data_IF_820788251078
#
_entry.id   IF_820788251078
#
_cell.length_a   1.000
_cell.length_b   1.000
_cell.length_c   1.000
_cell.angle_alpha   90.00
_cell.angle_beta   90.00
_cell.angle_gamma   90.00
#
_symmetry.space_group_name_H-M   'P 1'
#
loop_
_entity.id
_entity.type
_entity.pdbx_description
1 polymer ?
#
# COMPACT_ATOMS: atom_id res chain seq x y z
N UNK A 1 3.96 8.43 -1.55
CA UNK A 1 2.67 7.67 -1.80
C UNK A 1 2.81 6.76 -3.54
N UNK A 2 2.09 8.50 -4.52
CA UNK A 2 1.70 8.02 -5.39
C UNK A 2 2.79 7.36 -6.19
N UNK A 3 3.87 7.44 -6.63
CA UNK A 3 5.03 7.38 -7.00
C UNK A 3 5.30 5.71 -6.81
N UNK A 4 4.95 5.14 -5.55
CA UNK A 4 5.56 3.58 -5.28
C UNK A 4 3.83 2.94 -5.46
N UNK A 5 3.03 3.27 -5.47
CA UNK A 5 1.43 2.47 -5.89
C UNK A 5 1.61 2.45 -7.85
N UNK A 6 2.26 3.69 -8.08
CA UNK A 6 2.19 3.69 -9.84
C UNK A 6 3.08 2.12 -10.28
N UNK A 7 4.84 2.43 -9.53
CA UNK A 7 5.55 1.36 -9.35
C UNK A 7 4.67 -0.19 -9.70
N UNK A 8 4.06 -0.62 -8.47
CA UNK A 8 2.91 -1.50 -8.46
C UNK A 8 2.63 -1.40 -9.31
N UNK A 9 1.83 -0.80 -9.77
CA UNK A 9 -0.08 -0.82 -10.68
C UNK A 9 1.11 -1.57 -11.98
N UNK A 10 2.43 -0.69 -12.21
CA UNK A 10 3.21 -0.81 -13.40
C UNK A 10 3.78 -2.18 -13.44
N UNK A 11 4.11 -2.96 -12.29
CA UNK A 11 4.61 -4.06 -12.19
C UNK A 11 3.35 -5.51 -12.21
N UNK A 12 2.29 -4.81 -11.47
CA UNK A 12 0.89 -6.06 -11.81
C UNK A 12 0.40 -5.89 -12.37
N UNK A 13 0.63 -5.21 -13.65
CA UNK A 13 -0.36 -4.63 -15.28
C UNK A 13 -1.94 -4.25 -14.75
N UNK A 14 -1.58 -3.31 -13.51
CA UNK A 14 -3.08 -3.08 -13.31
C UNK A 14 -3.39 -1.12 -13.38
N UNK A 15 -4.97 -1.22 -13.26
CA UNK A 15 -5.01 0.34 -13.44
C UNK A 15 -4.31 1.09 -12.28
N UNK A 16 -3.54 2.07 -12.70
CA UNK A 16 -2.96 3.21 -11.77
C UNK A 16 -4.14 3.76 -11.08
N UNK A 17 -3.75 4.16 -9.52
CA UNK A 17 -4.41 5.03 -8.78
C UNK A 17 -4.63 6.35 -9.51
N UNK A 18 -5.65 6.44 -9.85
CA UNK A 18 -5.78 8.03 -10.18
C UNK A 18 -6.39 8.78 -9.13
N UNK A 19 -7.45 8.37 -8.89
CA UNK A 19 -8.40 8.91 -7.82
C UNK A 19 -7.67 9.80 -6.51
N UNK A 20 -7.46 10.94 -6.40
CA UNK A 20 -7.16 11.36 -5.15
C UNK A 20 -8.12 10.84 -4.38
N UNK A 21 -8.32 10.36 -2.99
CA UNK A 21 -9.17 10.23 -1.73
C UNK A 21 -9.31 11.40 -1.00
N UNK A 22 -10.28 11.47 -1.75
CA UNK A 22 -10.86 12.63 -0.06
C UNK A 22 -11.12 12.17 1.00
N UNK A 23 -11.11 13.16 1.77
CA UNK A 23 -11.35 12.71 3.89
C UNK A 23 -12.89 12.39 3.37
N UNK A 24 -13.87 13.24 2.81
CA UNK A 24 -14.94 12.82 2.21
C UNK A 24 -15.45 11.70 2.15
N UNK A 25 -15.07 10.86 1.33
CA UNK A 25 -14.52 9.65 0.34
C UNK A 25 -14.35 8.33 1.51
N UNK A 26 -12.96 8.70 2.41
CA UNK A 26 -12.73 7.70 3.31
C UNK A 26 -13.14 7.48 4.79
N UNK A 27 -14.04 8.89 5.10
CA UNK A 27 -15.16 9.12 5.96
C UNK A 27 -16.11 8.50 5.67
N UNK A 28 -16.97 8.17 4.29
CA UNK A 28 -17.92 7.21 3.84
C UNK A 28 -17.32 5.89 3.68
N UNK A 29 -16.09 5.72 3.57
CA UNK A 29 -15.65 4.22 3.51
C UNK A 29 -16.19 3.66 5.16
N UNK A 30 -15.57 4.12 6.09
CA UNK A 30 -15.41 4.25 7.46
C UNK A 30 -17.08 3.55 7.86
N UNK A 31 -17.64 4.31 7.18
CA UNK A 31 -19.01 3.87 7.18
C UNK A 31 -19.81 2.81 6.95
N UNK A 32 -19.47 3.21 5.91
CA UNK A 32 -19.71 1.29 4.73
C UNK A 32 -19.28 0.47 5.69
N UNK A 33 -18.16 0.30 6.10
CA UNK A 33 -17.24 -0.63 6.69
C UNK A 33 -17.85 -0.95 8.20
N UNK A 34 -18.22 0.53 8.61
CA UNK A 34 -19.43 0.10 10.12
C UNK A 34 -20.41 -0.78 10.16
N UNK A 35 -21.30 -0.59 8.80
CA UNK A 35 -22.32 -0.94 8.76
C UNK A 35 -22.44 -2.61 8.08
N UNK A 36 -21.08 -2.76 7.22
CA UNK A 36 -20.81 -4.30 6.84
C UNK A 36 -20.47 -5.06 8.39
N UNK A 37 -19.88 -4.12 9.48
CA UNK A 37 -18.91 -5.03 11.08
C UNK A 37 -20.55 -5.33 11.54
N UNK A 38 -21.46 -4.65 11.43
CA UNK A 38 -22.77 -4.92 12.32
C UNK A 38 -23.51 -5.75 11.43
N UNK A 39 -23.73 -5.70 10.39
CA UNK A 39 -24.24 -7.07 9.39
C UNK A 39 -23.55 -8.72 9.53
N UNK A 40 -21.91 -8.49 9.49
CA UNK A 40 -21.46 -9.80 9.19
C UNK A 40 -20.27 -10.09 10.47
N UNK A 41 -20.20 -9.11 11.42
CA UNK A 41 -19.34 -8.99 12.68
C UNK A 41 -18.18 -9.39 11.88
N UNK A 42 -17.54 -9.33 11.00
CA UNK A 42 -16.49 -9.35 10.30
C UNK A 42 -15.80 -8.17 10.69
N UNK A 43 -14.61 -8.06 11.33
CA UNK A 43 -13.86 -7.09 11.74
C UNK A 43 -13.47 -5.66 10.43
N UNK A 44 -13.37 -4.60 10.70
CA UNK A 44 -13.55 -3.69 10.04
C UNK A 44 -12.08 -3.48 9.59
N UNK A 45 -11.67 -3.07 7.90
CA UNK A 45 -10.35 -3.03 7.93
C UNK A 45 -10.06 -1.67 7.65
N UNK A 46 -11.05 -0.85 7.40
CA UNK A 46 -10.56 0.58 7.65
C UNK A 46 -11.02 1.25 8.71
N UNK A 47 -9.83 1.75 9.40
CA UNK A 47 -10.06 2.49 10.86
C UNK A 47 -9.70 3.86 10.73
N UNK A 48 -9.98 4.82 11.52
CA UNK A 48 -9.67 6.09 11.48
C UNK A 48 -8.40 5.92 11.60
N UNK A 49 -7.32 5.89 12.34
CA UNK A 49 -5.98 5.03 12.25
C UNK A 49 -5.00 5.32 10.84
N UNK A 50 -5.62 4.18 9.84
CA UNK A 50 -5.93 3.93 8.59
C UNK A 50 -5.47 4.81 8.12
N UNK A 51 -6.88 5.72 8.25
CA UNK A 51 -7.03 7.08 7.32
C UNK A 51 -6.31 7.99 7.27
N UNK A 52 -5.81 8.12 8.64
CA UNK A 52 -4.84 9.59 8.76
C UNK A 52 -3.54 9.02 8.33
N UNK A 53 -3.01 7.81 8.35
CA UNK A 53 -1.65 7.66 8.34
C UNK A 53 -1.36 7.44 7.05
N UNK A 54 -2.32 7.03 6.32
CA UNK A 54 -2.09 6.49 4.91
C UNK A 54 -2.29 8.25 3.98
N UNK A 55 -3.06 9.03 4.86
CA UNK A 55 -2.76 10.68 3.99
C UNK A 55 -1.29 11.69 4.63
N UNK A 56 -0.80 10.74 5.64
CA UNK A 56 0.35 11.41 6.26
C UNK A 56 1.81 11.14 5.24
N UNK A 57 2.52 11.82 5.05
CA UNK A 57 3.52 12.41 4.36
C UNK A 57 4.91 11.80 5.44
N UNK A 58 5.19 10.13 5.50
CA UNK A 58 6.47 9.63 6.49
C UNK A 58 7.65 9.76 5.39
N UNK A 59 8.63 10.68 5.65
CA UNK A 59 9.99 10.74 4.81
C UNK A 59 10.57 9.89 5.62
N UNK A 60 11.45 8.58 5.55
CA UNK A 60 12.28 7.85 6.30
C UNK A 60 13.30 8.56 5.42
N UNK A 61 14.82 8.86 6.05
CA UNK A 61 15.88 8.84 5.96
C UNK A 61 16.59 7.46 6.10
N UNK A 62 17.54 7.20 5.55
CA UNK A 62 18.34 5.68 5.80
C UNK A 62 19.99 6.18 6.02
N UNK A 63 20.35 7.79 5.51
CA UNK A 63 21.71 8.21 5.23
C UNK A 63 22.52 7.53 6.22
N UNK A 64 22.29 7.47 7.94
CA UNK A 64 22.96 7.16 8.96
C UNK A 64 23.18 5.50 8.95
N UNK A 65 22.69 4.46 8.31
CA UNK A 65 22.84 3.65 8.11
C UNK A 65 23.44 2.97 7.12
N UNK A 66 23.47 4.25 5.59
CA UNK A 66 24.57 3.57 4.78
C UNK A 66 26.10 3.90 5.45
N UNK A 67 26.30 5.57 5.85
CA UNK A 67 27.40 5.86 5.90
C UNK A 67 28.02 5.28 6.91
N UNK A 68 27.50 4.65 8.55
CA UNK A 68 27.86 4.36 9.58
C UNK A 68 28.52 2.90 9.43
N UNK A 69 27.80 1.82 7.99
CA UNK A 69 27.53 0.56 8.05
C UNK A 69 27.91 0.14 6.60
N UNK A 70 28.42 0.83 5.31
CA UNK A 70 28.97 0.96 4.21
C UNK A 70 27.88 -0.10 3.58
N UNK A 71 26.53 -0.24 3.86
CA UNK A 71 25.78 -1.21 3.49
C UNK A 71 25.07 -0.96 2.36
N UNK A 72 25.18 -1.33 0.91
CA UNK A 72 24.31 -0.82 -0.38
C UNK A 72 23.20 -1.41 -0.20
N UNK A 73 21.92 -1.14 0.03
CA UNK A 73 20.36 -1.15 0.38
C UNK A 73 19.96 -1.47 -1.04
N UNK A 74 19.51 -2.60 -1.15
CA UNK A 74 18.40 -2.83 -2.44
C UNK A 74 17.92 -2.37 -2.90
N UNK A 75 17.42 -1.17 -4.02
CA UNK A 75 16.45 0.02 -4.54
C UNK A 75 15.19 -0.73 -4.10
N UNK A 76 14.54 0.35 -3.64
CA UNK A 76 12.68 -0.29 -3.16
C UNK A 76 12.09 -0.47 -4.40
N UNK A 77 12.49 -0.28 -6.22
CA UNK A 77 12.07 -0.57 -7.26
C UNK A 77 12.07 -1.88 -7.31
N UNK A 78 13.16 -2.50 -6.89
CA UNK A 78 13.62 -4.11 -7.47
C UNK A 78 13.18 -4.68 -6.28
N UNK A 79 12.92 -4.32 -5.35
CA UNK A 79 11.84 -5.12 -4.05
C UNK A 79 10.56 -5.59 -4.74
N UNK A 80 10.09 -4.01 -4.92
CA UNK A 80 8.90 -3.87 -5.64
C UNK A 80 8.15 -5.01 -6.66
N UNK A 81 9.30 -5.08 -7.84
CA UNK A 81 9.50 -6.01 -9.00
C UNK A 81 9.37 -7.46 -8.28
N UNK A 82 10.66 -7.83 -7.62
CA UNK A 82 10.86 -9.12 -7.06
C UNK A 82 9.56 -9.91 -6.32
N UNK A 83 8.67 -8.91 -5.91
CA UNK A 83 7.42 -9.33 -4.76
C UNK A 83 6.14 -9.06 -5.84
N UNK A 84 5.86 -8.47 -6.86
CA UNK A 84 5.21 -8.66 -7.65
C UNK A 84 4.80 -9.93 -8.10
N UNK A 85 6.38 -10.25 -9.31
CA UNK A 85 6.96 -11.47 -9.59
C UNK A 85 6.36 -12.99 -9.16
N UNK A 86 6.39 -12.80 -7.84
CA UNK A 86 6.29 -13.95 -6.79
C UNK A 86 4.54 -13.92 -6.50
N UNK A 87 4.21 -12.93 -6.22
CA UNK A 87 2.60 -13.18 -6.10
C UNK A 87 2.18 -13.31 -7.57
N UNK A 88 2.54 -12.99 -9.25
CA UNK A 88 1.68 -13.26 -9.92
C UNK A 88 2.05 -15.02 -10.11
N UNK A 89 3.51 -15.49 -9.69
CA UNK A 89 3.29 -16.80 -9.77
C UNK A 89 2.48 -17.62 -9.04
N UNK A 90 2.37 -16.79 -7.96
CA UNK A 90 1.70 -17.67 -6.98
C UNK A 90 0.06 -17.69 -7.11
N UNK A 91 -0.56 -16.47 -8.01
CA UNK A 91 -1.81 -16.48 -8.60
C UNK A 91 -1.88 -17.69 -9.34
N UNK A 92 -0.96 -17.82 -10.51
CA UNK A 92 -1.01 -18.85 -11.63
C UNK A 92 -0.99 -20.36 -10.79
N UNK A 93 -0.52 -20.39 -9.90
CA UNK A 93 -0.44 -21.59 -9.63
C UNK A 93 -1.52 -22.18 -8.78
N UNK A 94 -2.52 -21.37 -8.46
CA UNK A 94 -3.88 -21.53 -7.58
C UNK A 94 -5.14 -21.72 -8.48
N UNK A 95 -4.65 -21.50 -9.56
CA UNK A 95 -5.60 -21.81 -11.20
C UNK A 95 -5.66 -23.38 -11.62
#
# INVERSE_FOLDING_TARGET
YKTFFNIIADELNAVKPHIETSDFMLNSLKIFDKIRYTITRKEPRVTKFTIKSSQQTKKYSNNKIKEVLNYNFIPVKESVRNICNRFLLELNSKN
#
